data_IF_265518836442
#
_entry.id   IF_265518836442
#
_cell.length_a   1.000
_cell.length_b   1.000
_cell.length_c   1.000
_cell.angle_alpha   90.00
_cell.angle_beta   90.00
_cell.angle_gamma   90.00
#
_symmetry.space_group_name_H-M   'P 1'
#
loop_
_entity.id
_entity.type
_entity.pdbx_description
1 polymer ?
#
# COMPACT_ATOMS: atom_id res chain seq x y z
N UNK A 1 -61.55 -19.73 -47.29
CA UNK A 1 -60.59 -21.01 -47.20
C UNK A 1 -59.23 -21.43 -47.74
N UNK A 2 -58.15 -21.15 -46.49
CA UNK A 2 -58.15 -21.81 -45.30
C UNK A 2 -57.11 -21.56 -44.81
N UNK A 3 -57.44 -21.21 -43.52
CA UNK A 3 -55.57 -20.95 -42.14
C UNK A 3 -54.86 -21.61 -42.16
N UNK A 4 -53.60 -21.46 -42.03
CA UNK A 4 -53.33 -22.18 -41.01
C UNK A 4 -51.77 -21.67 -40.79
N UNK A 5 -51.93 -20.89 -39.50
CA UNK A 5 -50.59 -20.73 -38.23
C UNK A 5 -49.74 -21.75 -38.52
N UNK A 6 -48.30 -21.07 -38.49
CA UNK A 6 -47.06 -21.53 -38.19
C UNK A 6 -45.99 -20.97 -37.50
N UNK A 7 -46.69 -20.84 -36.21
CA UNK A 7 -45.51 -20.03 -35.43
C UNK A 7 -43.85 -20.04 -35.26
N UNK A 8 -43.00 -19.38 -35.80
CA UNK A 8 -41.26 -19.77 -35.46
C UNK A 8 -41.32 -19.47 -34.46
N UNK A 9 -40.70 -20.59 -33.61
CA UNK A 9 -40.04 -19.91 -32.31
C UNK A 9 -38.81 -19.54 -32.42
N UNK A 10 -38.54 -17.86 -31.82
CA UNK A 10 -37.61 -17.40 -31.61
C UNK A 10 -36.92 -17.71 -30.69
N UNK A 11 -35.74 -18.43 -30.98
CA UNK A 11 -34.92 -19.06 -30.24
C UNK A 11 -33.83 -17.44 -29.78
N UNK A 12 -33.98 -17.60 -28.55
CA UNK A 12 -33.64 -16.27 -27.94
C UNK A 12 -32.20 -16.68 -27.16
N UNK A 13 -31.30 -16.37 -28.26
CA UNK A 13 -29.70 -16.60 -27.98
C UNK A 13 -29.56 -14.93 -26.95
N UNK A 14 -29.80 -15.53 -25.58
CA UNK A 14 -29.08 -15.07 -24.18
C UNK A 14 -27.52 -15.22 -24.64
N UNK A 15 -26.80 -14.16 -24.85
CA UNK A 15 -25.66 -13.83 -24.47
C UNK A 15 -25.11 -14.69 -22.91
N UNK A 16 -24.40 -15.51 -23.03
CA UNK A 16 -23.46 -16.00 -21.75
C UNK A 16 -22.48 -14.52 -21.59
N UNK A 17 -23.05 -13.19 -21.43
CA UNK A 17 -22.02 -12.31 -20.54
C UNK A 17 -20.92 -12.97 -19.17
N UNK A 18 -19.93 -13.65 -19.63
CA UNK A 18 -19.27 -14.32 -18.61
C UNK A 18 -18.52 -12.92 -17.97
N UNK A 19 -18.40 -13.05 -16.46
CA UNK A 19 -18.80 -12.14 -15.16
C UNK A 19 -17.47 -12.22 -15.10
N UNK A 20 -16.33 -11.59 -16.11
CA UNK A 20 -14.53 -11.00 -16.40
C UNK A 20 -14.47 -10.54 -15.07
N UNK A 21 -15.45 -9.61 -14.49
CA UNK A 21 -15.07 -8.97 -13.14
C UNK A 21 -14.89 -9.84 -11.69
N UNK A 22 -15.70 -10.98 -11.95
CA UNK A 22 -15.86 -11.89 -10.73
C UNK A 22 -14.11 -12.85 -10.95
N UNK A 23 -14.16 -13.31 -11.94
CA UNK A 23 -12.57 -14.35 -12.37
C UNK A 23 -11.47 -13.40 -12.06
N UNK A 24 -11.35 -12.28 -12.32
CA UNK A 24 -10.30 -11.13 -12.02
C UNK A 24 -10.24 -11.16 -10.19
N UNK A 25 -10.89 -10.77 -9.85
CA UNK A 25 -10.87 -10.70 -8.43
C UNK A 25 -11.02 -12.16 -7.69
N UNK A 26 -11.16 -13.69 -8.49
CA UNK A 26 -10.53 -14.45 -7.50
C UNK A 26 -9.33 -14.93 -7.98
N UNK A 27 -8.70 -14.85 -9.08
CA UNK A 27 -7.24 -15.14 -9.06
C UNK A 27 -6.20 -13.76 -8.36
N UNK A 28 -7.23 -12.49 -8.05
CA UNK A 28 -6.25 -11.84 -7.15
C UNK A 28 -6.59 -11.48 -6.13
N UNK A 29 -7.15 -12.61 -5.11
CA UNK A 29 -7.44 -12.97 -3.78
C UNK A 29 -6.53 -14.34 -3.40
N UNK A 30 -6.73 -15.41 -4.41
CA UNK A 30 -5.38 -16.55 -4.35
C UNK A 30 -4.38 -15.58 -4.51
N UNK A 31 -3.89 -14.77 -5.47
CA UNK A 31 -2.55 -14.50 -5.57
C UNK A 31 -1.83 -13.77 -3.86
N UNK A 32 -2.78 -13.56 -3.48
CA UNK A 32 -2.82 -12.47 -2.14
C UNK A 32 -2.72 -13.54 -1.01
N UNK A 33 -3.26 -14.75 -0.86
CA UNK A 33 -3.48 -15.90 -0.14
C UNK A 33 -1.90 -16.33 -0.46
N UNK A 34 -2.10 -16.73 -1.58
CA UNK A 34 -0.19 -17.48 -1.88
C UNK A 34 0.43 -16.43 -1.40
N UNK A 35 0.75 -14.89 -1.79
CA UNK A 35 1.71 -13.98 -1.07
C UNK A 35 2.03 -14.59 0.43
N UNK A 36 1.12 -14.16 0.94
CA UNK A 36 0.84 -14.69 2.35
C UNK A 36 1.37 -15.87 3.29
N UNK A 37 0.99 -16.81 2.87
CA UNK A 37 1.80 -17.90 2.89
C UNK A 37 3.23 -18.23 2.73
N UNK A 38 3.76 -17.08 1.82
CA UNK A 38 4.80 -17.43 1.62
C UNK A 38 5.89 -16.23 2.52
N UNK A 39 5.12 -15.14 2.67
CA UNK A 39 5.60 -14.19 3.62
C UNK A 39 5.88 -14.50 5.04
N UNK A 40 4.90 -15.65 5.25
CA UNK A 40 4.73 -16.39 6.74
C UNK A 40 5.77 -17.22 6.60
N UNK A 41 6.79 -17.71 5.99
CA UNK A 41 7.46 -19.25 5.95
C UNK A 41 8.71 -18.19 5.73
N UNK A 42 9.50 -17.03 5.24
CA UNK A 42 10.28 -16.41 5.02
C UNK A 42 10.44 -14.80 5.06
N UNK A 43 10.09 -14.60 6.81
CA UNK A 43 9.84 -13.18 6.10
C UNK A 43 10.63 -11.94 5.73
N UNK A 44 12.17 -12.51 6.68
CA UNK A 44 13.34 -11.84 6.29
C UNK A 44 13.81 -12.32 4.87
N UNK A 45 13.18 -13.02 3.83
CA UNK A 45 13.77 -13.33 2.53
C UNK A 45 12.77 -12.17 1.27
N UNK A 46 11.61 -12.33 2.02
CA UNK A 46 10.25 -11.36 1.61
C UNK A 46 10.63 -9.87 1.60
N UNK A 47 11.00 -9.60 2.67
CA UNK A 47 11.48 -8.34 3.14
C UNK A 47 12.74 -7.89 1.90
N UNK A 48 13.74 -8.87 1.87
CA UNK A 48 15.15 -8.67 1.06
C UNK A 48 15.25 -8.47 -0.22
N UNK A 49 13.59 -9.01 -0.97
CA UNK A 49 13.12 -9.29 -1.94
C UNK A 49 12.31 -8.23 -2.70
N UNK A 50 11.99 -7.58 -1.36
CA UNK A 50 10.61 -6.44 -1.12
C UNK A 50 12.11 -5.25 -1.46
N UNK A 51 12.93 -4.94 -0.54
CA UNK A 51 13.67 -3.93 -0.61
C UNK A 51 14.72 -3.88 -1.97
N UNK A 52 14.75 -5.02 -2.97
CA UNK A 52 15.67 -5.17 -3.96
C UNK A 52 14.57 -4.86 -5.23
N UNK A 53 13.29 -5.00 -5.29
CA UNK A 53 12.50 -4.30 -6.08
C UNK A 53 12.15 -2.84 -6.20
N UNK A 54 12.30 -2.21 -4.96
CA UNK A 54 12.51 -0.75 -4.63
C UNK A 54 13.09 -0.10 -5.42
N UNK A 55 14.42 -0.95 -6.05
CA UNK A 55 15.41 -0.68 -6.27
C UNK A 55 15.44 -0.10 -8.23
N UNK A 56 14.39 -0.91 -8.51
CA UNK A 56 14.02 -1.27 -9.75
C UNK A 56 13.24 -0.24 -10.57
N UNK A 57 13.26 0.15 -12.16
CA UNK A 57 12.59 1.33 -12.29
C UNK A 57 10.73 1.01 -12.92
N UNK A 58 10.65 -0.04 -12.77
CA UNK A 58 9.25 -0.85 -12.94
C UNK A 58 8.39 -0.35 -12.04
N UNK A 59 7.96 0.22 -11.86
CA UNK A 59 6.36 1.23 -10.93
C UNK A 59 5.44 -0.12 -10.51
N UNK A 60 5.42 -1.62 -11.29
CA UNK A 60 4.45 -2.28 -10.97
C UNK A 60 5.01 -2.97 -9.77
N UNK A 61 6.29 -3.11 -9.92
CA UNK A 61 7.08 -4.41 -9.48
C UNK A 61 7.44 -3.25 -8.01
N UNK A 62 7.61 -1.90 -7.74
CA UNK A 62 7.71 -1.12 -6.81
C UNK A 62 6.59 -1.17 -5.88
N UNK A 63 5.29 -1.47 -6.32
CA UNK A 63 3.57 -0.77 -5.78
C UNK A 63 3.65 -2.46 -5.28
N UNK A 64 3.96 -3.13 -5.65
CA UNK A 64 4.31 -4.94 -5.16
C UNK A 64 5.02 -4.90 -3.68
N UNK A 65 5.99 -4.55 -3.81
CA UNK A 65 7.00 -4.33 -3.12
C UNK A 65 6.54 -3.47 -1.66
N UNK A 66 6.17 -2.14 -1.94
CA UNK A 66 5.19 -1.59 -0.99
C UNK A 66 3.97 -2.21 -0.39
N UNK A 67 2.99 -3.17 -1.19
CA UNK A 67 1.93 -3.95 -0.50
C UNK A 67 2.60 -4.70 0.33
N UNK A 68 3.86 -5.21 -0.17
CA UNK A 68 4.86 -6.49 0.67
C UNK A 68 5.02 -6.34 1.61
N UNK A 69 5.79 -5.05 2.07
CA UNK A 69 5.90 -4.84 3.25
C UNK A 69 5.16 -4.24 3.93
N UNK A 70 4.05 -3.53 3.77
CA UNK A 70 2.86 -3.03 4.86
C UNK A 70 2.28 -4.32 4.99
N UNK A 71 2.18 -5.17 4.39
CA UNK A 71 1.87 -6.63 4.89
C UNK A 71 2.30 -7.10 5.97
N UNK A 72 3.89 -6.96 5.62
CA UNK A 72 5.35 -7.84 6.59
C UNK A 72 5.24 -7.11 7.81
N UNK A 73 5.30 -6.11 7.91
CA UNK A 73 4.97 -4.44 8.90
C UNK A 73 3.65 -5.31 9.89
N UNK A 74 2.55 -5.76 9.42
CA UNK A 74 1.54 -6.27 10.27
C UNK A 74 1.65 -7.85 10.75
N UNK A 75 2.52 -8.67 10.18
CA UNK A 75 2.31 -10.06 10.52
C UNK A 75 3.60 -10.48 11.22
N UNK A 76 4.91 -9.69 10.85
CA UNK A 76 6.26 -10.11 11.01
C UNK A 76 7.05 -8.70 11.62
N UNK A 77 6.45 -8.11 12.07
CA UNK A 77 7.31 -6.73 12.57
C UNK A 77 8.79 -6.25 13.02
N UNK A 78 8.78 -7.58 13.69
CA UNK A 78 10.31 -7.65 14.31
C UNK A 78 11.43 -7.99 13.13
N UNK A 79 10.82 -8.50 11.69
CA UNK A 79 11.63 -8.71 10.79
C UNK A 79 11.97 -6.68 10.11
N UNK A 80 11.10 -6.05 9.82
CA UNK A 80 11.19 -4.93 9.62
C UNK A 80 12.11 -4.29 11.00
N UNK A 81 11.43 -4.23 12.30
CA UNK A 81 12.63 -3.49 13.19
C UNK A 81 14.12 -3.55 12.94
N UNK A 82 14.28 -5.22 12.66
CA UNK A 82 16.06 -5.26 12.63
C UNK A 82 16.67 -4.43 11.16
N UNK A 83 15.52 -3.93 10.59
CA UNK A 83 16.01 -3.21 8.77
C UNK A 83 15.49 -2.02 9.43
N UNK A 84 15.13 -1.16 9.92
CA UNK A 84 13.80 0.12 9.89
C UNK A 84 14.51 0.76 9.15
N UNK A 85 15.74 1.46 9.27
CA UNK A 85 15.96 2.58 8.98
C UNK A 85 16.22 2.13 6.85
N UNK A 86 16.42 0.64 6.40
CA UNK A 86 16.87 0.67 5.03
C UNK A 86 15.44 1.20 4.80
N UNK A 87 14.28 0.71 5.48
CA UNK A 87 13.00 0.06 4.93
C UNK A 87 12.35 1.75 4.75
N UNK A 88 12.44 2.53 5.73
CA UNK A 88 12.22 4.06 6.04
C UNK A 88 12.89 4.53 4.59
N UNK A 89 14.37 4.55 4.18
CA UNK A 89 14.84 5.14 3.04
C UNK A 89 14.61 4.95 1.61
N UNK A 90 14.08 3.80 1.72
CA UNK A 90 13.27 3.34 0.65
C UNK A 90 11.91 3.45 0.18
N UNK A 91 11.33 3.87 1.33
CA UNK A 91 9.76 4.27 1.49
C UNK A 91 9.95 5.56 1.03
N UNK A 92 10.70 6.63 2.04
CA UNK A 92 10.83 8.17 1.49
C UNK A 92 11.27 8.12 0.00
N UNK A 93 11.85 7.61 -0.35
CA UNK A 93 12.23 7.85 -2.09
C UNK A 93 10.67 7.55 -3.28
N UNK A 94 9.96 6.45 -2.44
CA UNK A 94 8.82 5.88 -3.18
C UNK A 94 7.74 7.06 -3.14
N UNK A 95 7.87 7.79 -1.77
CA UNK A 95 6.77 9.05 -1.50
C UNK A 95 7.11 10.01 -2.44
N UNK A 96 7.78 10.17 -3.44
CA UNK A 96 8.54 10.94 -4.41
C UNK A 96 7.95 10.57 -5.97
N UNK A 97 7.53 9.19 -5.90
CA UNK A 97 7.26 8.71 -7.11
C UNK A 97 6.19 9.70 -7.87
N UNK A 98 6.47 9.27 -9.32
CA UNK A 98 5.61 10.50 -10.54
C UNK A 98 3.92 9.76 -10.38
N UNK A 99 4.41 8.39 -9.90
CA UNK A 99 3.11 7.25 -10.11
C UNK A 99 2.43 7.65 -8.33
N UNK A 100 1.13 8.30 -8.51
CA UNK A 100 0.64 8.94 -7.61
C UNK A 100 0.22 7.66 -6.51
N UNK A 101 -0.19 6.09 -7.93
CA UNK A 101 -0.77 5.22 -7.14
C UNK A 101 0.62 4.45 -6.41
N UNK A 102 2.42 4.54 -6.29
CA UNK A 102 3.26 4.39 -5.95
C UNK A 102 3.44 5.20 -4.80
N UNK A 103 2.84 6.46 -5.06
CA UNK A 103 3.46 7.76 -3.90
C UNK A 103 2.68 7.50 -2.84
N UNK A 104 1.25 7.21 -2.86
CA UNK A 104 0.14 6.82 -1.90
C UNK A 104 0.27 5.70 -1.95
N UNK A 105 0.61 4.33 -1.93
CA UNK A 105 0.70 3.12 -1.02
C UNK A 105 2.00 3.64 -0.05
N UNK A 106 3.61 4.39 -0.39
CA UNK A 106 4.34 4.36 0.27
C UNK A 106 3.81 5.37 1.52
N UNK A 107 3.42 6.32 1.13
CA UNK A 107 2.82 6.89 2.41
C UNK A 107 1.68 6.10 3.39
N UNK A 108 0.91 5.32 2.80
CA UNK A 108 -0.19 4.45 3.69
C UNK A 108 0.49 3.81 4.60
N UNK A 109 2.06 2.81 3.92
CA UNK A 109 2.95 2.12 4.50
C UNK A 109 3.27 2.63 5.35
N UNK A 110 3.58 3.81 6.03
CA UNK A 110 4.55 4.66 6.66
C UNK A 110 3.38 4.72 8.13
N UNK A 111 2.10 5.25 7.57
CA UNK A 111 0.88 5.00 8.73
C UNK A 111 1.09 3.48 9.25
N UNK A 112 1.04 2.50 8.61
CA UNK A 112 1.16 0.77 9.35
C UNK A 112 2.38 0.36 9.86
N UNK A 113 3.76 1.21 9.39
CA UNK A 113 4.68 1.10 10.52
C UNK A 113 4.53 2.25 11.63
N UNK A 114 3.96 3.35 11.85
CA UNK A 114 3.97 3.96 13.24
C UNK A 114 2.85 3.05 14.15
N UNK A 115 1.74 2.61 13.30
CA UNK A 115 1.35 1.64 14.68
C UNK A 115 1.35 0.27 14.92
N UNK A 116 2.40 -0.65 14.27
CA UNK A 116 2.74 -1.33 14.00
C UNK A 116 4.23 -1.67 15.31
N UNK A 117 5.08 -1.10 14.50
CA UNK A 117 6.49 -0.32 15.32
C UNK A 117 6.96 0.27 16.28
N UNK A 118 5.76 1.51 16.62
CA UNK A 118 5.51 2.26 17.69
C UNK A 118 7.03 3.23 17.51
N UNK A 119 7.65 3.28 18.55
CA UNK A 119 8.85 3.71 19.19
C UNK A 119 10.21 2.88 18.45
N UNK A 120 9.96 1.85 17.76
CA UNK A 120 11.67 1.99 16.76
C UNK A 120 11.09 2.97 15.84
N UNK A 121 9.83 3.57 15.52
CA UNK A 121 10.01 4.45 14.77
C UNK A 121 10.75 6.31 14.72
N UNK A 122 10.94 6.11 16.55
CA UNK A 122 11.63 7.51 17.00
C UNK A 122 12.52 7.65 16.10
N UNK A 123 13.84 7.09 15.72
CA UNK A 123 14.81 6.52 15.34
C UNK A 123 14.74 7.49 13.99
N UNK A 124 13.56 7.57 12.82
CA UNK A 124 13.92 8.02 11.69
C UNK A 124 12.73 9.01 11.28
N UNK A 125 11.81 9.20 13.25
CA UNK A 125 10.17 10.09 12.60
C UNK A 125 10.68 11.12 12.15
N UNK A 126 11.46 11.94 12.15
CA UNK A 126 11.62 13.70 11.81
C UNK A 126 11.87 13.66 10.19
N UNK A 127 12.50 12.88 9.68
CA UNK A 127 13.00 12.61 8.22
C UNK A 127 11.43 12.25 7.36
N UNK A 128 10.69 11.54 8.28
CA UNK A 128 9.43 10.92 7.79
C UNK A 128 8.18 11.86 7.96
N UNK A 129 8.10 12.39 8.83
CA UNK A 129 7.54 13.74 9.74
C UNK A 129 7.54 14.98 8.51
N UNK A 130 8.76 15.00 8.02
CA UNK A 130 8.85 16.46 7.35
C UNK A 130 8.50 15.93 5.79
N UNK A 131 8.39 14.82 5.24
CA UNK A 131 8.01 14.64 4.07
C UNK A 131 6.40 14.03 4.04
N UNK A 132 5.76 13.62 4.98
CA UNK A 132 4.22 13.48 5.40
C UNK A 132 3.73 15.30 5.35
N UNK A 133 4.21 15.94 6.19
CA UNK A 133 4.16 17.41 6.13
C UNK A 133 3.72 18.01 4.64
N UNK A 134 5.05 17.63 4.07
CA UNK A 134 4.61 18.21 2.42
C UNK A 134 3.50 17.59 1.74
N UNK A 135 3.46 16.64 1.75
CA UNK A 135 2.51 15.74 1.04
C UNK A 135 0.99 16.08 1.68
N UNK A 136 0.99 16.25 3.11
CA UNK A 136 -0.12 16.83 3.56
C UNK A 136 -0.58 18.49 3.15
N UNK A 137 0.39 19.11 2.60
CA UNK A 137 0.24 20.41 2.01
C UNK A 137 0.16 20.32 0.68
N UNK A 138 -0.08 19.47 0.14
CA UNK A 138 0.12 19.18 -1.31
C UNK A 138 -1.35 19.55 -2.35
N UNK A 139 -1.06 20.74 -2.68
CA UNK A 139 -2.79 21.31 -2.97
C UNK A 139 -3.08 20.36 -4.59
N UNK A 140 -2.33 19.94 -5.00
CA UNK A 140 -2.79 19.44 -6.50
C UNK A 140 -3.63 18.03 -6.13
N UNK A 141 -3.50 17.04 -5.56
CA UNK A 141 -3.77 15.89 -5.69
C UNK A 141 -4.33 15.25 -3.85
N UNK A 142 -5.69 15.92 -3.66
CA UNK A 142 -6.42 15.04 -2.64
C UNK A 142 -6.22 13.96 -1.23
N UNK A 143 -6.01 13.02 -2.39
CA UNK A 143 -5.92 11.28 -1.74
C UNK A 143 -4.85 11.29 -1.40
N UNK A 144 -3.41 12.15 -1.84
CA UNK A 144 -2.26 11.85 -1.25
C UNK A 144 -2.14 12.80 0.09
N UNK A 145 -2.97 13.98 0.16
CA UNK A 145 -2.80 15.05 1.30
C UNK A 145 -3.93 13.90 2.21
N UNK A 146 -5.04 13.59 1.92
CA UNK A 146 -5.96 12.59 2.91
C UNK A 146 -4.91 11.74 3.55
N UNK A 147 -4.13 10.53 2.53
CA UNK A 147 -3.40 9.59 3.03
C UNK A 147 -2.23 10.21 3.75
N UNK A 148 -1.54 11.13 3.61
CA UNK A 148 -0.36 11.91 4.27
C UNK A 148 -1.02 12.52 5.97
N UNK A 149 -2.12 12.87 5.75
CA UNK A 149 -2.61 13.01 7.15
C UNK A 149 -2.81 12.30 8.10
N UNK A 150 -3.49 10.94 7.53
CA UNK A 150 -4.25 9.67 8.28
C UNK A 150 -2.66 9.17 8.99
N UNK A 151 -1.62 9.11 7.82
CA UNK A 151 -0.13 8.77 8.31
C UNK A 151 0.59 9.42 9.67
N UNK A 152 0.02 10.99 9.72
CA UNK A 152 0.68 11.78 10.83
C UNK A 152 -0.39 11.54 11.92
N UNK A 153 -1.71 11.70 11.89
CA UNK A 153 -2.42 11.09 12.80
C UNK A 153 -1.93 10.14 13.46
N UNK A 154 -1.62 8.91 12.46
CA UNK A 154 -1.21 7.48 13.58
C UNK A 154 -0.05 7.99 13.83
N UNK A 155 0.96 8.60 13.45
CA UNK A 155 2.47 8.72 13.90
C UNK A 155 2.45 9.37 15.45
N UNK A 156 1.45 10.40 15.73
CA UNK A 156 1.10 10.85 16.98
C UNK A 156 0.31 10.14 17.58
N UNK A 157 -0.54 9.20 17.28
CA UNK A 157 -1.12 8.43 18.56
C UNK A 157 -0.13 6.87 18.64
N UNK A 158 0.56 6.48 17.63
CA UNK A 158 1.74 5.26 18.10
C UNK A 158 2.78 5.47 19.06
N UNK A 159 3.68 6.08 18.28
CA UNK A 159 5.07 6.88 18.32
C UNK A 159 5.24 7.72 19.82
N UNK A 160 6.62 7.87 20.42
CA UNK A 160 6.53 8.85 21.83
C UNK A 160 6.67 10.04 21.21
N UNK A 161 5.47 10.60 22.36
CA UNK A 161 4.85 12.17 22.47
C UNK A 161 5.89 13.23 21.99
N UNK A 162 6.86 12.78 23.35
CA UNK A 162 7.64 13.71 23.01
C UNK A 162 8.84 13.90 21.46
N UNK A 163 8.76 12.48 20.76
CA UNK A 163 9.23 12.25 19.57
C UNK A 163 8.72 13.37 18.46
N UNK A 164 7.32 13.17 18.26
CA UNK A 164 6.46 12.97 17.44
C UNK A 164 5.92 14.80 17.40
N UNK A 165 6.11 15.06 18.68
CA UNK A 165 6.05 16.62 18.92
C UNK A 165 7.21 17.59 18.48
N UNK A 166 8.68 16.92 18.68
CA UNK A 166 9.42 17.60 18.11
C UNK A 166 9.99 17.34 16.40
N UNK A 167 9.32 16.53 16.02
CA UNK A 167 9.24 16.08 15.16
C UNK A 167 8.56 16.88 14.09
N UNK A 168 7.15 17.50 14.84
CA UNK A 168 6.08 18.23 13.91
C UNK A 168 6.87 19.74 13.99
N UNK A 169 7.29 19.79 15.15
CA UNK A 169 7.79 21.37 15.63
C UNK A 169 9.24 22.29 14.24
N UNK A 170 10.12 20.92 13.77
CA UNK A 170 11.14 20.97 13.41
C UNK A 170 10.60 20.79 11.62
N UNK A 171 9.05 19.85 11.46
CA UNK A 171 9.12 19.94 10.09
C UNK A 171 7.94 21.50 9.74
N UNK A 172 8.13 22.35 10.87
CA UNK A 172 7.70 23.79 10.58
C UNK A 172 5.87 23.34 10.49
N UNK A 173 5.30 22.62 11.48
CA UNK A 173 3.64 22.61 12.29
C UNK A 173 3.64 23.82 12.71
#
# INVERSE_FOLDING_TARGET
MNRKDKLKSSSSMRSIISNSSSITGISKREKYVQNMEALLKNPEFALNDALQKLNAEEWNGKLCAIEMIDTLTKISPGVLAGNIHQVVMKLLNECKNLRSTVSRAAISTFGTLFENLKTIMDSDIEKVCLVLMQKAGDVTNAFIRDDATIALEKMIKYVSPGRSLNALVIAGA
#
